data_IF_542882313716
#
_entry.id   IF_542882313716
#
_cell.length_a   1.000
_cell.length_b   1.000
_cell.length_c   1.000
_cell.angle_alpha   90.00
_cell.angle_beta   90.00
_cell.angle_gamma   90.00
#
_symmetry.space_group_name_H-M   'P 1'
#
loop_
_entity.id
_entity.type
_entity.pdbx_description
1 polymer ?
#
# COMPACT_ATOMS: atom_id res chain seq x y z
N UNK A 1 -12.46 -10.35 -25.02
CA UNK A 1 -13.01 -9.73 -25.74
C UNK A 1 -14.39 -10.29 -25.41
N UNK A 2 -15.13 -8.96 -25.10
CA UNK A 2 -16.57 -9.29 -24.76
C UNK A 2 -17.77 -9.12 -26.36
N UNK A 3 -19.29 -9.65 -26.51
CA UNK A 3 -19.59 -9.70 -27.84
C UNK A 3 -20.24 -10.97 -28.45
N UNK A 4 -18.99 -11.87 -27.68
CA UNK A 4 -18.96 -13.02 -28.68
C UNK A 4 -20.03 -13.92 -27.74
N UNK A 5 -19.81 -14.21 -26.91
CA UNK A 5 -20.83 -15.05 -25.49
C UNK A 5 -21.71 -13.77 -24.51
N UNK A 6 -22.91 -14.36 -24.73
CA UNK A 6 -23.37 -13.00 -23.38
C UNK A 6 -22.98 -13.37 -22.54
N UNK A 7 -22.63 -12.46 -21.63
CA UNK A 7 -21.90 -12.20 -19.81
C UNK A 7 -20.50 -13.16 -19.46
N UNK A 8 -19.56 -12.91 -21.39
CA UNK A 8 -18.74 -14.29 -20.73
C UNK A 8 -17.42 -13.56 -21.52
N UNK A 9 -16.07 -13.68 -21.34
CA UNK A 9 -14.93 -13.10 -21.94
C UNK A 9 -14.53 -14.08 -22.87
N UNK A 10 -14.47 -14.24 -23.92
CA UNK A 10 -13.49 -15.05 -24.51
C UNK A 10 -12.01 -14.81 -25.01
N UNK A 11 -11.48 -15.27 -25.35
CA UNK A 11 -9.50 -15.11 -25.88
C UNK A 11 -9.44 -15.48 -27.21
N UNK A 12 -9.22 -14.47 -28.23
CA UNK A 12 -8.83 -14.94 -29.35
C UNK A 12 -8.07 -15.47 -29.79
N UNK A 13 -8.53 -16.52 -30.39
CA UNK A 13 -7.09 -17.58 -30.62
C UNK A 13 -7.04 -17.50 -32.59
N UNK A 14 -7.88 -16.99 -33.46
CA UNK A 14 -7.54 -17.04 -34.93
C UNK A 14 -8.62 -16.11 -35.16
N UNK A 15 -8.34 -15.53 -36.31
CA UNK A 15 -9.58 -14.60 -37.03
C UNK A 15 -8.94 -15.41 -38.84
N UNK A 16 -10.45 -15.51 -39.55
CA UNK A 16 -10.17 -16.15 -40.81
C UNK A 16 -10.83 -14.60 -41.61
N UNK A 17 -10.56 -14.16 -42.59
CA UNK A 17 -11.70 -13.41 -42.92
C UNK A 17 -12.27 -14.08 -44.21
N UNK A 18 -13.14 -13.71 -44.81
CA UNK A 18 -13.86 -14.12 -45.90
C UNK A 18 -14.31 -12.62 -46.78
N UNK A 19 -13.24 -12.30 -47.37
CA UNK A 19 -13.49 -10.93 -48.50
C UNK A 19 -13.36 -9.86 -47.23
N UNK A 20 -14.25 -8.50 -47.38
CA UNK A 20 -14.66 -7.55 -46.26
C UNK A 20 -16.12 -7.39 -45.27
N UNK A 21 -16.39 -8.27 -45.67
CA UNK A 21 -17.88 -8.46 -44.89
C UNK A 21 -18.26 -9.38 -43.69
N UNK A 22 -17.40 -10.57 -43.79
CA UNK A 22 -17.39 -11.55 -42.76
C UNK A 22 -16.07 -12.27 -42.21
N UNK A 23 -15.90 -12.77 -41.33
CA UNK A 23 -15.02 -13.32 -40.54
C UNK A 23 -15.16 -14.65 -39.85
N UNK A 24 -14.47 -15.92 -39.92
CA UNK A 24 -14.12 -16.55 -38.72
C UNK A 24 -13.60 -16.30 -38.00
N UNK A 25 -13.59 -16.63 -36.79
CA UNK A 25 -13.32 -16.60 -35.05
C UNK A 25 -13.41 -17.41 -34.79
N UNK A 26 -12.12 -18.11 -34.28
CA UNK A 26 -11.57 -18.99 -33.45
C UNK A 26 -11.43 -18.11 -31.99
N UNK A 27 -12.43 -18.92 -30.92
CA UNK A 27 -11.78 -18.15 -30.12
C UNK A 27 -11.85 -19.64 -28.82
N UNK A 28 -11.64 -19.53 -27.39
CA UNK A 28 -11.26 -20.17 -26.42
C UNK A 28 -12.34 -19.32 -25.64
N UNK A 29 -13.11 -20.13 -24.30
CA UNK A 29 -13.81 -19.99 -23.11
C UNK A 29 -13.33 -19.74 -22.13
N UNK A 30 -13.44 -19.11 -20.62
CA UNK A 30 -13.14 -19.32 -19.60
C UNK A 30 -12.73 -20.47 -19.12
N UNK A 31 -13.92 -21.67 -20.09
CA UNK A 31 -13.88 -23.06 -19.32
C UNK A 31 -12.64 -23.75 -20.08
N UNK A 32 -12.25 -23.15 -20.58
CA UNK A 32 -11.02 -23.65 -21.72
C UNK A 32 -11.18 -24.41 -23.19
N UNK A 33 -12.46 -24.24 -23.36
CA UNK A 33 -13.41 -25.03 -24.83
C UNK A 33 -12.83 -23.78 -25.95
N UNK A 34 -12.72 -25.05 -26.91
CA UNK A 34 -12.25 -23.70 -28.44
C UNK A 34 -13.83 -23.87 -28.82
N UNK A 35 -14.47 -22.90 -29.20
CA UNK A 35 -15.25 -22.89 -30.94
C UNK A 35 -14.59 -22.08 -31.59
N UNK A 36 -15.97 -21.91 -32.39
CA UNK A 36 -15.56 -20.95 -33.94
C UNK A 36 -17.05 -20.40 -34.10
N UNK A 37 -16.70 -18.92 -34.71
CA UNK A 37 -18.31 -18.04 -35.11
C UNK A 37 -17.88 -17.64 -35.79
N UNK A 38 -18.96 -17.30 -37.07
CA UNK A 38 -18.74 -16.72 -38.11
C UNK A 38 -19.58 -15.16 -38.02
N UNK A 39 -18.94 -14.54 -37.99
CA UNK A 39 -18.82 -12.72 -37.42
C UNK A 39 -19.36 -12.14 -38.49
N UNK A 40 -20.09 -10.71 -38.83
CA UNK A 40 -20.42 -10.34 -39.67
C UNK A 40 -20.08 -8.68 -39.32
N UNK A 41 -20.13 -7.93 -40.65
CA UNK A 41 -19.83 -6.44 -40.12
C UNK A 41 -21.14 -5.89 -39.27
N UNK A 42 -22.43 -6.10 -39.37
CA UNK A 42 -23.45 -5.70 -37.68
C UNK A 42 -23.28 -6.58 -36.69
N UNK A 43 -22.36 -7.14 -36.58
CA UNK A 43 -21.73 -7.42 -35.62
C UNK A 43 -21.16 -6.58 -34.14
N UNK A 44 -19.68 -5.96 -35.74
CA UNK A 44 -19.15 -4.78 -35.08
C UNK A 44 -19.48 -4.05 -33.82
N UNK A 45 -20.41 -3.66 -33.71
CA UNK A 45 -20.59 -2.71 -31.99
C UNK A 45 -21.21 -3.19 -31.27
N UNK A 46 -21.59 -4.98 -31.28
CA UNK A 46 -21.21 -5.76 -30.01
C UNK A 46 -20.27 -5.98 -29.38
N UNK A 47 -18.63 -6.31 -30.23
CA UNK A 47 -17.97 -6.33 -29.77
C UNK A 47 -16.79 -5.56 -28.68
N UNK A 48 -16.26 -5.90 -27.85
CA UNK A 48 -15.64 -5.26 -26.93
C UNK A 48 -13.89 -6.01 -27.00
N UNK A 49 -12.88 -5.05 -26.76
CA UNK A 49 -11.82 -5.44 -26.73
C UNK A 49 -11.59 -5.43 -25.21
N UNK A 50 -11.44 -6.26 -24.24
CA UNK A 50 -11.15 -6.15 -23.06
C UNK A 50 -9.71 -6.54 -22.70
N UNK A 51 -9.24 -5.03 -21.99
CA UNK A 51 -7.46 -5.60 -21.46
C UNK A 51 -7.74 -6.58 -20.20
N UNK A 52 -7.80 -7.10 -20.14
CA UNK A 52 -6.99 -8.12 -18.89
C UNK A 52 -5.98 -7.57 -18.19
N UNK A 53 -6.50 -6.06 -17.13
CA UNK A 53 -5.42 -5.82 -16.36
C UNK A 53 -5.18 -6.88 -15.83
N UNK A 54 -3.60 -7.06 -15.97
CA UNK A 54 -3.23 -8.08 -15.52
C UNK A 54 -3.24 -8.40 -13.58
N UNK A 55 -3.54 -9.25 -13.04
CA UNK A 55 -3.51 -9.13 -11.80
C UNK A 55 -1.91 -9.29 -11.52
N UNK A 56 -1.78 -8.21 -10.68
CA UNK A 56 0.37 -7.94 -10.01
C UNK A 56 0.68 -7.67 -11.36
N UNK A 57 0.01 -6.50 -12.51
CA UNK A 57 0.72 -6.06 -14.00
C UNK A 57 1.98 -5.19 -13.31
N UNK A 58 2.24 -4.63 -11.89
CA UNK A 58 3.44 -3.90 -11.09
C UNK A 58 4.06 -2.84 -12.05
N UNK A 59 2.71 -2.27 -13.09
CA UNK A 59 3.23 -1.40 -13.97
C UNK A 59 2.28 0.40 -13.49
N UNK A 60 2.22 0.17 -11.67
CA UNK A 60 2.08 1.49 -10.93
C UNK A 60 3.35 2.23 -10.51
N UNK A 61 3.25 3.53 -10.71
CA UNK A 61 4.48 4.47 -10.29
C UNK A 61 5.00 4.35 -9.14
N UNK A 62 6.79 3.85 -9.65
CA UNK A 62 7.36 2.98 -8.32
C UNK A 62 7.96 4.40 -7.89
N UNK A 63 7.88 5.78 -8.01
CA UNK A 63 8.23 6.74 -7.44
C UNK A 63 7.18 7.07 -6.13
N UNK A 64 5.59 6.92 -6.59
CA UNK A 64 4.81 7.12 -5.77
C UNK A 64 4.96 5.89 -4.48
N UNK A 65 5.02 4.94 -5.37
CA UNK A 65 5.09 3.39 -4.28
C UNK A 65 5.85 3.95 -3.41
N UNK A 66 7.14 4.40 -3.60
CA UNK A 66 9.05 4.54 -2.90
C UNK A 66 8.20 5.53 -1.43
N UNK A 67 7.91 6.78 -2.06
CA UNK A 67 7.61 7.69 -1.52
C UNK A 67 6.19 7.41 -0.08
N UNK A 68 5.10 6.38 -0.63
CA UNK A 68 4.19 5.97 0.78
C UNK A 68 5.29 4.73 1.87
N UNK A 69 5.64 3.77 1.14
CA UNK A 69 6.75 3.23 1.39
C UNK A 69 7.55 3.83 2.82
N UNK A 70 8.35 4.99 2.26
CA UNK A 70 9.11 5.60 2.97
C UNK A 70 8.47 6.25 4.06
N UNK A 71 7.17 7.32 3.89
CA UNK A 71 6.13 7.40 4.95
C UNK A 71 5.80 6.79 5.31
N UNK A 72 5.22 5.59 5.63
CA UNK A 72 5.24 4.14 6.23
C UNK A 72 5.84 3.97 7.43
N UNK A 73 7.13 3.75 6.61
CA UNK A 73 8.58 3.50 7.61
C UNK A 73 8.78 4.44 8.90
N UNK A 74 8.73 5.78 8.48
CA UNK A 74 8.70 7.14 9.12
C UNK A 74 7.96 6.76 10.01
N UNK A 75 6.55 6.67 9.67
CA UNK A 75 5.57 6.56 10.84
C UNK A 75 4.94 5.45 11.52
N UNK A 76 6.16 4.17 11.17
CA UNK A 76 6.28 2.62 12.11
C UNK A 76 7.33 2.69 12.48
N UNK A 77 8.39 4.12 12.57
CA UNK A 77 9.72 3.99 13.32
C UNK A 77 9.74 3.66 15.25
N UNK A 78 8.56 4.71 15.43
CA UNK A 78 8.63 4.60 17.23
C UNK A 78 8.34 2.65 17.58
N UNK A 79 7.45 1.59 16.66
CA UNK A 79 7.51 0.51 17.41
C UNK A 79 8.96 -0.71 17.32
N UNK A 80 10.06 0.12 16.51
CA UNK A 80 11.15 -0.22 16.50
C UNK A 80 12.29 0.53 17.60
N UNK A 81 11.88 1.45 17.91
CA UNK A 81 12.82 2.82 18.47
C UNK A 81 12.10 3.16 19.63
N UNK A 82 13.08 2.08 20.92
CA UNK A 82 12.40 2.29 21.98
C UNK A 82 12.58 3.77 23.49
N UNK A 83 13.35 4.60 22.14
CA UNK A 83 13.89 6.21 22.54
C UNK A 83 13.90 6.72 21.67
N UNK A 84 12.71 6.96 21.31
CA UNK A 84 12.18 7.77 19.65
C UNK A 84 12.28 9.03 19.72
N UNK A 85 11.92 9.59 21.01
CA UNK A 85 12.09 11.12 21.55
C UNK A 85 12.95 11.46 21.62
N UNK A 86 14.28 10.90 22.56
CA UNK A 86 15.39 11.18 22.28
C UNK A 86 16.13 11.34 20.93
N UNK A 87 16.28 10.12 20.19
CA UNK A 87 16.45 10.05 18.62
C UNK A 87 16.11 11.35 17.81
N UNK A 88 14.70 12.17 18.18
CA UNK A 88 14.12 13.24 17.62
C UNK A 88 14.34 14.23 17.96
N UNK A 89 15.14 14.63 19.66
CA UNK A 89 14.75 15.86 20.26
C UNK A 89 16.14 16.48 19.78
N UNK A 90 16.24 17.57 20.09
CA UNK A 90 17.44 18.83 19.65
C UNK A 90 17.98 18.67 21.05
N UNK A 91 18.13 17.63 22.16
CA UNK A 91 18.97 17.57 23.77
C UNK A 91 19.53 16.37 23.61
N UNK A 92 20.25 16.36 24.49
CA UNK A 92 21.67 15.33 24.52
C UNK A 92 21.20 15.22 26.56
N UNK A 93 20.08 14.02 26.68
CA UNK A 93 19.56 13.72 27.54
C UNK A 93 20.56 12.63 28.66
N UNK A 94 20.92 13.36 29.73
CA UNK A 94 21.81 12.25 30.00
C UNK A 94 21.41 11.20 31.32
N UNK A 95 22.35 10.65 31.27
CA UNK A 95 21.67 8.87 31.68
C UNK A 95 20.23 8.54 32.74
N UNK A 96 20.73 9.90 34.02
CA UNK A 96 19.62 10.08 34.80
C UNK A 96 17.88 10.61 34.49
N UNK A 97 18.12 11.42 33.41
CA UNK A 97 16.93 11.70 32.95
C UNK A 97 16.56 11.08 31.80
N UNK A 98 16.99 9.78 30.96
CA UNK A 98 16.59 9.04 30.64
C UNK A 98 15.39 7.70 31.48
N UNK A 99 16.43 7.07 32.34
CA UNK A 99 16.23 6.39 33.39
C UNK A 99 14.58 6.95 34.42
N UNK A 100 15.08 8.17 34.63
CA UNK A 100 13.55 8.78 34.99
C UNK A 100 12.19 8.39 34.15
N UNK A 101 12.27 8.72 32.55
CA UNK A 101 11.29 8.91 31.83
C UNK A 101 10.80 7.44 31.41
N UNK A 102 12.16 6.48 30.94
CA UNK A 102 11.86 5.56 30.32
C UNK A 102 11.78 4.46 31.43
N UNK A 103 11.98 4.33 32.13
CA UNK A 103 11.77 3.48 33.58
C UNK A 103 10.97 3.71 33.98
N UNK A 104 10.90 4.77 34.97
CA UNK A 104 10.31 5.21 36.06
C UNK A 104 8.73 6.12 35.76
N UNK A 105 8.54 7.35 34.16
CA UNK A 105 7.57 7.85 34.04
C UNK A 105 6.63 6.80 33.04
N UNK A 106 6.98 6.56 31.77
CA UNK A 106 6.12 5.51 30.60
C UNK A 106 5.50 4.66 31.39
N UNK A 107 6.05 3.87 32.07
CA UNK A 107 5.22 2.05 32.33
C UNK A 107 4.19 2.81 33.22
N UNK A 108 4.10 4.31 34.29
CA UNK A 108 2.71 4.62 35.16
C UNK A 108 1.75 5.28 34.26
N UNK A 109 1.12 4.23 33.59
CA UNK A 109 -0.32 5.19 33.05
C UNK A 109 -1.84 4.64 34.00
N UNK A 110 -2.47 5.60 34.63
CA UNK A 110 -1.76 7.44 34.37
C UNK A 110 -0.85 7.84 35.63
N UNK A 111 0.07 8.81 34.96
CA UNK A 111 1.16 9.41 35.56
C UNK A 111 0.93 10.25 36.87
N UNK A 112 0.71 9.55 37.84
CA UNK A 112 1.55 10.53 38.92
C UNK A 112 2.69 10.13 39.96
N UNK A 113 3.72 11.06 39.51
CA UNK A 113 4.75 11.27 39.79
C UNK A 113 5.40 13.16 40.15
N UNK A 114 6.20 12.75 41.31
CA UNK A 114 6.98 14.87 41.40
C UNK A 114 8.24 14.35 40.92
N UNK A 115 8.66 15.27 40.35
CA UNK A 115 10.11 15.66 39.76
C UNK A 115 10.56 16.50 40.89
N UNK A 116 11.71 16.21 41.95
CA UNK A 116 11.82 16.99 42.79
C UNK A 116 13.37 17.26 42.91
N UNK A 117 14.32 16.93 41.81
CA UNK A 117 15.46 16.84 41.69
C UNK A 117 16.07 18.55 41.64
N UNK A 118 17.63 18.65 42.32
CA UNK A 118 18.21 20.17 42.43
C UNK A 118 17.16 20.91 41.38
N UNK A 119 18.04 21.77 41.55
CA UNK A 119 17.95 23.33 40.51
C UNK A 119 18.74 22.85 39.94
N UNK A 120 18.87 23.02 38.20
CA UNK A 120 19.55 22.49 36.66
C UNK A 120 19.41 21.27 36.41
N UNK A 121 18.61 19.91 37.04
CA UNK A 121 19.03 19.02 37.06
C UNK A 121 17.98 18.34 35.91
N UNK A 122 17.56 19.17 34.87
CA UNK A 122 16.61 18.71 34.16
C UNK A 122 15.15 18.20 33.83
N UNK A 123 14.67 18.83 35.09
CA UNK A 123 13.36 18.39 35.12
C UNK A 123 11.91 18.96 33.90
N UNK A 124 12.93 19.98 32.87
CA UNK A 124 12.07 19.93 32.02
C UNK A 124 11.90 19.70 30.92
N UNK A 125 13.94 19.00 30.45
CA UNK A 125 13.57 17.77 29.62
C UNK A 125 13.03 16.53 29.84
N UNK A 126 13.13 16.06 31.23
CA UNK A 126 12.48 15.20 31.27
C UNK A 126 10.76 15.02 31.01
N UNK A 127 10.21 16.11 31.51
CA UNK A 127 8.65 16.33 31.51
C UNK A 127 8.70 16.15 29.79
N UNK A 128 9.46 17.51 28.91
CA UNK A 128 9.07 16.94 27.47
C UNK A 128 9.44 15.96 26.74
N UNK A 129 10.42 15.27 27.36
CA UNK A 129 10.30 13.72 26.75
C UNK A 129 9.34 12.72 26.81
N UNK A 130 8.95 12.76 28.62
CA UNK A 130 7.87 12.16 28.44
C UNK A 130 6.56 12.52 27.76
N UNK A 131 6.18 13.86 27.37
CA UNK A 131 5.35 14.34 26.51
C UNK A 131 5.19 13.64 25.71
N UNK A 132 6.47 14.08 24.91
CA UNK A 132 6.87 13.69 23.48
C UNK A 132 6.83 11.89 23.27
N UNK A 133 6.80 11.12 24.01
CA UNK A 133 6.48 9.79 24.37
C UNK A 133 5.19 9.06 24.09
N UNK A 134 4.48 9.95 24.73
CA UNK A 134 3.09 9.95 24.43
C UNK A 134 2.44 10.07 23.27
#
# INVERSE_FOLDING_TARGET
MRGIIPDSQVIVVSVQWFGTEALELTYKTPTGKVANELLYRHNEPQLEIVEQGRPWSFDGDGALFRLVSEAERIRLAHLFDPVLAVHTSMVDPLPHQITAVYEHMLPRQPLRFLLADDPGAGKTIMAGLYIKEL
#
